data_IF_220192671014
#
_entry.id   IF_220192671014
#
_cell.length_a   1.000
_cell.length_b   1.000
_cell.length_c   1.000
_cell.angle_alpha   90.00
_cell.angle_beta   90.00
_cell.angle_gamma   90.00
#
_symmetry.space_group_name_H-M   'P 1'
#
loop_
_entity.id
_entity.type
_entity.pdbx_description
1 polymer ?
#
# COMPACT_ATOMS: atom_id res chain seq x y z
N UNK A 1 -9.91 4.79 25.89
CA UNK A 1 -10.34 3.29 25.52
C UNK A 1 -11.92 3.57 25.30
N UNK A 2 -12.41 3.63 23.53
CA UNK A 2 -13.73 3.88 23.37
C UNK A 2 -14.44 2.59 23.99
N UNK A 3 -16.03 2.45 24.52
CA UNK A 3 -16.74 1.72 24.43
C UNK A 3 -18.04 1.94 23.75
N UNK A 4 -18.80 0.56 23.35
CA UNK A 4 -20.24 0.46 22.85
C UNK A 4 -21.17 -0.40 23.57
N UNK A 5 -21.81 0.50 23.91
CA UNK A 5 -23.20 -0.08 24.76
C UNK A 5 -24.19 -0.55 23.68
N UNK A 6 -24.41 -1.09 23.46
CA UNK A 6 -25.87 -2.14 22.57
C UNK A 6 -26.89 -2.27 23.73
N UNK A 7 -28.10 -1.84 23.11
CA UNK A 7 -29.01 -1.91 23.31
C UNK A 7 -29.85 -3.10 22.65
N UNK A 8 -30.20 -4.07 22.81
CA UNK A 8 -30.73 -5.12 22.06
C UNK A 8 -32.65 -4.98 22.05
N UNK A 9 -33.31 -5.79 21.83
CA UNK A 9 -34.52 -5.93 21.49
C UNK A 9 -35.49 -5.03 20.62
N UNK A 10 -34.72 -4.64 19.41
CA UNK A 10 -35.43 -3.97 17.81
C UNK A 10 -34.48 -4.96 17.01
N UNK A 11 -36.00 -5.68 16.08
CA UNK A 11 -35.37 -6.17 14.74
C UNK A 11 -34.50 -5.07 14.25
N UNK A 12 -33.81 -5.40 13.22
CA UNK A 12 -32.71 -4.54 12.15
C UNK A 12 -33.83 -5.13 11.15
N UNK A 13 -34.35 -3.56 10.46
CA UNK A 13 -34.88 -3.83 8.82
C UNK A 13 -33.75 -2.41 8.34
N UNK A 14 -33.14 -2.74 7.18
CA UNK A 14 -32.91 -1.32 5.83
C UNK A 14 -32.39 -2.45 5.08
N UNK A 15 -31.40 -1.20 4.14
CA UNK A 15 -30.36 -1.90 3.24
C UNK A 15 -29.01 -1.08 3.89
N UNK A 16 -27.68 -1.47 3.58
CA UNK A 16 -26.35 -1.12 3.74
C UNK A 16 -25.74 -1.18 2.41
N UNK A 17 -24.79 -0.25 1.96
CA UNK A 17 -23.48 -0.29 0.78
C UNK A 17 -22.49 -0.92 1.60
N UNK A 18 -22.32 -2.33 1.11
CA UNK A 18 -21.12 -3.03 1.83
C UNK A 18 -19.55 -2.34 0.95
N UNK A 19 -18.89 -1.94 2.08
CA UNK A 19 -17.27 -1.38 1.02
C UNK A 19 -16.31 -2.45 0.80
N UNK A 20 -15.39 -2.10 0.13
CA UNK A 20 -14.55 -3.55 -0.74
C UNK A 20 -14.00 -3.70 0.57
N UNK A 21 -13.13 -4.65 0.25
CA UNK A 21 -12.48 -5.81 0.84
C UNK A 21 -11.57 -5.15 1.23
N UNK A 22 -11.05 -5.42 3.07
CA UNK A 22 -9.85 -5.22 3.33
C UNK A 22 -8.55 -6.11 3.15
N UNK A 23 -8.84 -7.01 2.96
CA UNK A 23 -7.73 -8.49 2.77
C UNK A 23 -7.27 -8.30 1.20
N UNK A 24 -8.34 -7.37 0.15
CA UNK A 24 -7.71 -7.58 -1.09
C UNK A 24 -7.27 -6.03 -1.43
N UNK A 25 -7.80 -5.17 -0.56
CA UNK A 25 -7.09 -3.82 -0.58
C UNK A 25 -5.95 -3.82 -0.40
N UNK A 26 -5.18 -4.23 1.07
CA UNK A 26 -3.91 -4.60 1.47
C UNK A 26 -3.02 -5.39 0.59
N UNK A 27 -3.05 -5.96 0.10
CA UNK A 27 -2.16 -6.38 -0.85
C UNK A 27 -2.23 -5.70 -2.43
N UNK A 28 -2.75 -5.14 -2.55
CA UNK A 28 -2.97 -4.33 -3.97
C UNK A 28 -2.18 -2.78 -3.60
N UNK A 29 -2.30 -1.85 -2.05
CA UNK A 29 -1.48 -1.42 -2.20
C UNK A 29 -0.13 -1.57 -1.66
N UNK A 30 0.42 -2.84 -1.44
CA UNK A 30 1.47 -3.21 -1.15
C UNK A 30 1.92 -3.38 -2.87
N UNK A 31 1.14 -4.10 -3.82
CA UNK A 31 1.54 -4.55 -5.42
C UNK A 31 1.33 -2.79 -5.82
N UNK A 32 1.38 -1.65 -5.53
CA UNK A 32 1.49 -0.57 -6.39
C UNK A 32 3.27 0.14 -5.96
N UNK A 33 3.94 -0.61 -5.26
CA UNK A 33 5.58 -0.59 -5.07
C UNK A 33 6.10 -0.92 -6.52
N UNK A 34 5.52 -1.97 -7.08
CA UNK A 34 6.11 -2.48 -8.42
C UNK A 34 5.19 -2.06 -9.85
N UNK A 35 4.47 -0.76 -9.42
CA UNK A 35 3.72 -0.26 -10.75
C UNK A 35 4.89 1.14 -11.03
N UNK A 36 4.55 0.92 -11.97
CA UNK A 36 6.01 2.06 -13.02
C UNK A 36 5.29 3.45 -13.21
N UNK A 37 4.04 3.54 -12.63
CA UNK A 37 3.02 4.83 -12.81
C UNK A 37 1.89 4.70 -11.25
N UNK A 38 1.41 5.78 -11.24
CA UNK A 38 -0.30 6.04 -10.58
C UNK A 38 -0.88 4.89 -10.77
N UNK A 39 -1.63 4.31 -9.71
CA UNK A 39 -2.42 3.30 -9.88
C UNK A 39 -3.76 4.13 -9.14
N UNK A 40 -4.97 3.98 -9.43
CA UNK A 40 -6.34 4.06 -8.74
C UNK A 40 -7.20 2.71 -8.46
N UNK A 41 -7.22 2.64 -6.93
CA UNK A 41 -8.11 1.86 -6.27
C UNK A 41 -9.37 2.68 -5.72
N UNK A 42 -10.50 2.04 -6.60
CA UNK A 42 -11.89 2.01 -5.93
C UNK A 42 -12.36 1.78 -5.43
N UNK A 43 -13.52 1.86 -4.44
CA UNK A 43 -14.32 1.33 -3.03
C UNK A 43 -13.20 0.65 -1.98
N UNK A 44 -12.43 1.88 -1.51
CA UNK A 44 -11.47 0.99 -0.83
C UNK A 44 -11.77 1.19 0.79
N UNK A 45 -11.93 0.60 1.56
CA UNK A 45 -12.57 0.66 3.05
C UNK A 45 -11.84 1.67 3.97
N UNK A 46 -12.24 2.46 4.59
CA UNK A 46 -11.92 3.28 5.51
C UNK A 46 -11.62 2.67 6.59
N UNK A 47 -10.59 1.86 6.68
CA UNK A 47 -9.89 1.12 8.30
C UNK A 47 -8.94 1.57 8.32
N UNK A 48 -8.19 1.32 9.63
CA UNK A 48 -7.06 1.67 10.54
C UNK A 48 -6.19 0.69 9.56
N UNK A 49 -5.61 -0.26 9.26
CA UNK A 49 -5.26 -1.09 8.26
C UNK A 49 -5.09 -0.59 7.49
N UNK A 50 -5.98 0.22 5.96
CA UNK A 50 -5.63 0.99 5.64
C UNK A 50 -4.92 1.86 5.63
N UNK A 51 -5.23 2.97 6.47
CA UNK A 51 -4.33 3.89 6.88
C UNK A 51 -2.66 3.77 7.66
N UNK A 52 -2.54 2.57 8.07
CA UNK A 52 -1.48 2.28 8.37
C UNK A 52 -0.44 1.93 7.18
N UNK A 53 -1.14 1.22 6.17
CA UNK A 53 -0.54 0.84 4.84
C UNK A 53 -0.23 2.21 4.16
N UNK A 54 -0.90 3.21 3.97
CA UNK A 54 -0.84 4.58 3.66
C UNK A 54 0.28 5.01 3.79
N UNK A 55 0.61 4.92 5.15
CA UNK A 55 1.81 5.90 6.03
C UNK A 55 2.78 5.16 5.83
N UNK A 56 2.85 3.90 5.75
CA UNK A 56 4.02 3.15 4.84
C UNK A 56 4.73 3.13 3.98
N UNK A 57 3.91 3.33 3.01
CA UNK A 57 4.36 3.79 1.68
C UNK A 57 4.58 5.39 1.39
N UNK A 58 3.92 5.90 2.71
CA UNK A 58 4.48 7.61 2.64
C UNK A 58 5.35 7.47 2.89
N UNK A 59 6.17 6.57 3.76
CA UNK A 59 7.32 7.09 4.69
C UNK A 59 8.69 6.77 3.94
N UNK A 60 8.41 5.64 2.82
CA UNK A 60 8.91 5.30 1.56
C UNK A 60 9.07 5.88 0.34
N UNK A 61 8.50 7.17 0.58
CA UNK A 61 7.84 8.30 -0.37
C UNK A 61 6.83 8.26 -1.22
N UNK A 62 5.31 7.30 -1.56
CA UNK A 62 4.92 7.22 -2.13
C UNK A 62 4.10 8.33 -1.51
N UNK A 63 3.21 9.14 -2.84
CA UNK A 63 2.08 10.19 -3.00
C UNK A 63 0.67 9.09 -2.99
N UNK A 64 -0.07 9.98 -1.63
CA UNK A 64 -1.61 9.48 -2.76
C UNK A 64 -2.92 10.50 -2.16
N UNK A 65 -3.54 10.43 -2.87
CA UNK A 65 -5.30 11.18 -2.84
C UNK A 65 -6.18 10.38 -2.52
N UNK A 66 -7.04 10.69 -1.63
CA UNK A 66 -7.64 9.99 -0.60
C UNK A 66 -9.52 10.83 -1.77
N UNK A 67 -9.68 10.37 -2.22
CA UNK A 67 -11.22 10.76 -3.16
C UNK A 67 -12.10 10.79 -2.49
N UNK A 68 -13.64 11.65 -2.72
CA UNK A 68 -14.75 11.76 -2.03
C UNK A 68 -15.51 10.53 -1.96
N UNK A 69 -15.21 10.10 -3.60
CA UNK A 69 -16.44 8.58 -4.16
C UNK A 69 -15.35 7.27 -3.33
N UNK A 70 -14.48 7.29 -2.13
CA UNK A 70 -14.02 6.26 -1.67
C UNK A 70 -12.55 5.59 -2.57
N UNK A 71 -12.41 5.87 -3.61
CA UNK A 71 -11.21 5.70 -3.91
C UNK A 71 -10.04 6.54 -3.46
N UNK A 72 -8.63 5.43 -4.29
CA UNK A 72 -7.64 5.87 -3.45
C UNK A 72 -6.37 6.23 -4.85
N UNK A 73 -5.74 6.89 -5.18
CA UNK A 73 -5.09 7.02 -5.85
C UNK A 73 -3.94 7.30 -4.94
N UNK A 74 -2.42 6.19 -5.29
CA UNK A 74 -1.68 6.16 -4.82
C UNK A 74 -0.27 6.11 -6.66
N UNK A 75 0.99 7.28 -6.11
CA UNK A 75 1.88 7.11 -6.58
C UNK A 75 3.11 6.42 -6.32
N UNK A 76 3.52 5.38 -6.56
CA UNK A 76 5.10 4.86 -6.11
C UNK A 76 5.84 4.99 -6.52
N UNK A 77 5.88 5.81 -8.26
CA UNK A 77 6.62 6.20 -9.07
C UNK A 77 8.23 6.75 -8.42
N UNK A 78 7.93 7.41 -7.35
CA UNK A 78 8.97 8.20 -6.42
C UNK A 78 9.77 7.57 -5.40
N UNK A 79 9.18 6.20 -5.41
CA UNK A 79 10.45 5.70 -3.96
C UNK A 79 11.64 5.96 -3.68
N UNK A 80 12.07 6.17 -2.89
CA UNK A 80 13.40 7.09 -2.97
C UNK A 80 14.09 5.98 -1.38
N UNK A 81 13.29 5.58 -0.43
CA UNK A 81 13.78 5.03 0.54
C UNK A 81 12.86 3.84 1.05
N UNK A 82 13.52 2.51 0.32
CA UNK A 82 12.79 1.25 0.64
C UNK A 82 13.07 0.65 1.68
N UNK A 83 12.56 1.39 3.02
CA UNK A 83 13.23 1.01 4.30
C UNK A 83 11.48 0.77 5.29
N UNK A 84 11.32 -0.34 5.20
CA UNK A 84 9.97 -0.25 5.81
C UNK A 84 9.76 0.50 7.58
N UNK A 85 9.46 1.27 7.42
CA UNK A 85 8.95 1.74 8.98
C UNK A 85 8.65 0.68 10.21
N UNK A 86 9.84 -0.46 11.54
CA UNK A 86 9.50 -1.13 12.30
C UNK A 86 8.45 -0.75 13.03
N UNK A 87 8.39 0.21 13.33
CA UNK A 87 7.10 0.87 14.41
C UNK A 87 5.76 0.78 13.64
N UNK A 88 5.41 1.08 12.29
CA UNK A 88 4.35 0.54 11.42
C UNK A 88 3.90 -0.76 11.42
N UNK A 89 5.47 -1.54 10.74
CA UNK A 89 5.58 -3.15 10.32
C UNK A 89 5.06 -3.62 11.45
N UNK A 90 5.67 -3.41 13.00
CA UNK A 90 4.86 -4.36 14.15
C UNK A 90 3.66 -4.15 14.78
N UNK A 91 2.75 -3.05 14.21
CA UNK A 91 1.42 -2.46 14.48
C UNK A 91 0.31 -3.67 13.60
N UNK A 92 0.72 -3.98 12.49
CA UNK A 92 -0.08 -5.08 11.88
C UNK A 92 0.81 -5.99 10.98
N UNK A 93 0.22 -7.03 11.31
CA UNK A 93 0.53 -8.73 10.65
C UNK A 93 0.59 -8.63 9.06
N UNK A 94 -0.32 -7.52 8.48
CA UNK A 94 -0.32 -8.12 6.92
C UNK A 94 0.63 -6.96 6.36
N UNK A 95 2.10 -6.48 6.93
CA UNK A 95 2.63 -5.35 6.51
C UNK A 95 3.97 -6.41 6.07
N UNK A 96 3.73 -7.99 6.33
CA UNK A 96 4.86 -8.56 5.90
C UNK A 96 4.85 -8.46 4.15
N UNK A 97 3.54 -8.17 3.51
CA UNK A 97 3.06 -8.20 2.28
C UNK A 97 4.24 -7.43 1.26
N UNK A 98 4.46 -6.20 2.23
CA UNK A 98 5.49 -5.54 1.30
C UNK A 98 6.53 -6.02 0.94
N UNK A 99 7.22 -6.91 1.89
CA UNK A 99 8.37 -7.20 1.26
C UNK A 99 8.79 -8.23 0.04
N UNK A 100 7.52 -8.59 -0.31
CA UNK A 100 8.07 -9.48 -1.92
C UNK A 100 8.05 -8.12 -2.97
N UNK A 101 6.79 -7.15 -3.09
CA UNK A 101 7.36 -6.01 -3.94
C UNK A 101 8.76 -4.96 -3.52
N UNK A 102 9.00 -5.23 -2.34
CA UNK A 102 10.21 -4.20 -2.10
C UNK A 102 11.65 -5.06 -2.83
N UNK A 103 11.71 -6.47 -2.30
CA UNK A 103 12.84 -7.20 -2.40
C UNK A 103 12.65 -7.13 -4.46
N UNK A 104 11.70 -7.25 -4.96
CA UNK A 104 11.47 -7.38 -6.54
C UNK A 104 12.07 -6.03 -7.23
N UNK A 105 11.25 -4.69 -6.87
CA UNK A 105 11.84 -3.52 -7.18
C UNK A 105 13.52 -3.20 -6.46
N UNK A 106 14.32 -3.36 -5.62
CA UNK A 106 15.51 -3.40 -5.42
C UNK A 106 16.40 -4.60 -6.07
N UNK A 107 16.01 -5.68 -6.55
CA UNK A 107 16.56 -6.15 -7.50
C UNK A 107 16.54 -5.54 -8.92
N UNK A 108 15.16 -5.42 -9.31
CA UNK A 108 15.17 -4.81 -10.66
C UNK A 108 15.92 -3.72 -11.06
N UNK A 109 16.63 -3.06 -9.83
CA UNK A 109 17.53 -1.49 -9.66
C UNK A 109 18.49 -1.93 -9.76
N UNK A 110 18.97 -3.09 -9.26
CA UNK A 110 20.22 -3.32 -8.86
C UNK A 110 21.19 -4.37 -10.30
N UNK A 111 20.08 -5.34 -10.87
CA UNK A 111 20.40 -5.71 -11.87
C UNK A 111 20.42 -4.85 -13.58
N UNK A 112 19.67 -3.36 -13.56
CA UNK A 112 19.87 -2.39 -14.42
C UNK A 112 20.95 -1.13 -14.27
N UNK A 113 21.09 -0.92 -13.10
CA UNK A 113 22.68 -0.78 -12.69
C UNK A 113 23.77 -1.47 -13.51
N UNK A 114 24.06 -2.82 -12.70
CA UNK A 114 25.01 -3.84 -13.59
C UNK A 114 24.75 -4.19 -14.98
N UNK A 115 23.55 -3.73 -15.72
CA UNK A 115 23.81 -4.09 -17.01
C UNK A 115 24.41 -2.47 -17.49
N UNK A 116 23.94 -1.44 -17.01
CA UNK A 116 24.15 -0.13 -17.59
C UNK A 116 25.78 0.28 -17.33
N UNK A 117 26.58 -0.41 -16.86
CA UNK A 117 28.00 -0.46 -16.26
C UNK A 117 28.66 -1.11 -17.34
N UNK A 118 27.74 -2.47 -17.65
CA UNK A 118 28.52 -3.26 -18.61
C UNK A 118 28.44 -2.71 -19.90
N UNK A 119 27.93 -1.70 -20.38
CA UNK A 119 27.75 -1.15 -21.51
C UNK A 119 28.98 0.42 -21.60
N UNK A 120 29.41 0.77 -20.34
CA UNK A 120 29.97 1.67 -20.35
C UNK A 120 31.89 0.88 -20.72
N UNK A 121 31.56 -0.29 -20.49
CA UNK A 121 32.96 -1.30 -20.20
C UNK A 121 33.21 -2.25 -21.20
N UNK A 122 32.80 -1.44 -22.79
CA UNK A 122 33.40 -2.28 -23.90
C UNK A 122 34.83 -1.52 -24.29
N UNK A 123 36.01 -1.79 -24.41
CA UNK A 123 37.16 -1.16 -24.97
C UNK A 123 37.22 -1.59 -26.43
N UNK A 124 37.07 -0.65 -27.64
CA UNK A 124 37.38 -0.97 -28.57
C UNK A 124 38.65 -1.67 -28.90
#
# INVERSE_FOLDING_TARGET
MYKLVIQGGKPLQGAIKASGSKNSSLPILFASILADGPITLNNTPQLSDISTTLRLLMSMGADFILESNSSLFVDSSKLNNLVADYNLVKTMRASILVLGPMLTKIWRSQSVATRRLRYWYTPC
#
